data_IF_779092137634
#
_entry.id   IF_779092137634
#
_cell.length_a   1.000
_cell.length_b   1.000
_cell.length_c   1.000
_cell.angle_alpha   90.00
_cell.angle_beta   90.00
_cell.angle_gamma   90.00
#
_symmetry.space_group_name_H-M   'P 1'
#
loop_
_entity.id
_entity.type
_entity.pdbx_description
1 polymer ?
#
# COMPACT_ATOMS: atom_id res chain seq x y z
N UNK A 1 0.75 -2.51 -20.80
CA UNK A 1 0.43 -2.43 -19.40
C UNK A 1 1.46 -1.32 -18.66
N UNK A 2 0.95 -0.17 -18.06
CA UNK A 2 2.05 0.43 -17.45
C UNK A 2 1.99 0.06 -16.05
N UNK A 3 3.65 0.14 -15.48
CA UNK A 3 4.24 -0.80 -14.53
C UNK A 3 4.27 0.14 -13.26
N UNK A 4 3.35 0.69 -12.55
CA UNK A 4 3.54 1.43 -11.49
C UNK A 4 4.52 0.45 -9.72
N UNK A 5 5.88 1.25 -10.17
CA UNK A 5 6.88 0.80 -9.22
C UNK A 5 6.99 2.49 -7.92
N UNK A 6 6.97 1.56 -6.98
CA UNK A 6 7.33 2.82 -5.44
C UNK A 6 6.78 4.05 -5.67
N UNK A 7 5.22 3.82 -5.49
CA UNK A 7 3.93 4.62 -5.08
C UNK A 7 3.49 5.06 -3.92
N UNK A 8 4.32 4.13 -2.54
CA UNK A 8 4.40 3.88 -1.48
C UNK A 8 5.89 4.69 -0.78
N UNK A 9 6.42 5.44 -1.90
CA UNK A 9 7.66 6.34 -0.88
C UNK A 9 8.61 5.58 -0.50
N UNK A 10 8.75 3.99 -0.43
CA UNK A 10 9.24 3.27 0.41
C UNK A 10 8.45 3.23 1.84
N UNK A 11 7.56 3.92 2.01
CA UNK A 11 6.83 3.55 3.30
C UNK A 11 5.74 2.20 3.25
N UNK A 12 6.39 0.71 4.10
CA UNK A 12 5.24 -0.09 4.13
C UNK A 12 3.54 0.61 5.25
N UNK A 13 2.61 0.23 5.04
CA UNK A 13 1.47 0.82 5.50
C UNK A 13 1.62 0.53 7.08
N UNK A 14 1.44 1.06 7.74
CA UNK A 14 1.29 1.28 9.68
C UNK A 14 0.01 1.40 9.59
N UNK A 15 -0.17 0.58 11.19
CA UNK A 15 -1.14 0.83 12.03
C UNK A 15 -1.70 2.43 12.11
N UNK A 16 -3.30 2.47 12.09
CA UNK A 16 -3.76 3.77 11.82
C UNK A 16 -3.22 4.84 10.91
N UNK A 17 -2.78 4.03 9.43
CA UNK A 17 -2.56 5.11 8.70
C UNK A 17 -4.11 5.32 7.66
N UNK A 18 -4.19 3.76 7.66
CA UNK A 18 -5.79 3.60 6.82
C UNK A 18 -6.93 4.80 7.25
N UNK A 19 -7.13 4.29 8.57
CA UNK A 19 -8.02 5.04 9.60
C UNK A 19 -7.94 6.91 9.45
N UNK A 20 -6.58 7.19 9.35
CA UNK A 20 -6.23 8.50 9.82
C UNK A 20 -6.55 9.41 8.12
N UNK A 21 -5.92 8.58 7.23
CA UNK A 21 -6.47 8.84 5.45
C UNK A 21 -7.86 9.11 5.89
N UNK A 22 -9.01 8.03 5.85
CA UNK A 22 -10.00 7.76 5.93
C UNK A 22 -11.09 8.91 6.24
N UNK A 23 -10.64 9.34 7.38
CA UNK A 23 -11.20 10.30 7.97
C UNK A 23 -10.68 12.09 7.77
N UNK A 24 -9.32 11.77 7.10
CA UNK A 24 -9.54 13.40 6.60
C UNK A 24 -9.94 13.42 5.12
N UNK A 25 -10.53 11.94 4.34
CA UNK A 25 -11.09 11.90 3.04
C UNK A 25 -12.20 12.70 3.29
N UNK A 26 -12.95 11.97 4.00
CA UNK A 26 -13.99 12.46 4.54
C UNK A 26 -14.42 14.11 5.09
N UNK A 27 -13.51 14.20 5.69
CA UNK A 27 -13.74 15.22 6.20
C UNK A 27 -13.53 16.50 5.26
N UNK A 28 -12.53 16.46 4.48
CA UNK A 28 -12.25 17.41 3.01
C UNK A 28 -11.38 16.71 2.21
N UNK A 29 -11.98 16.65 0.87
CA UNK A 29 -11.93 16.22 -0.57
C UNK A 29 -10.60 16.71 -1.02
N UNK A 30 -10.36 18.32 -0.67
CA UNK A 30 -8.96 18.36 -1.18
C UNK A 30 -7.91 18.46 0.05
N UNK A 31 -8.33 17.61 0.85
CA UNK A 31 -7.37 17.36 1.96
C UNK A 31 -5.45 16.77 1.23
N UNK A 32 -5.31 16.50 0.34
CA UNK A 32 -4.21 16.68 -0.45
C UNK A 32 -3.90 17.09 -1.07
N UNK A 33 -4.35 18.80 -1.71
CA UNK A 33 -4.11 19.45 -2.56
C UNK A 33 -2.74 20.45 -1.90
N UNK A 34 -2.86 20.92 -0.99
CA UNK A 34 -1.47 21.35 0.12
C UNK A 34 -0.59 20.35 0.69
N UNK A 35 0.99 21.03 0.18
CA UNK A 35 1.66 19.58 1.12
C UNK A 35 1.05 18.17 1.00
N UNK A 36 0.60 17.91 0.12
CA UNK A 36 0.38 16.47 -0.12
C UNK A 36 -0.62 16.15 1.03
N UNK A 37 -1.45 16.95 2.42
CA UNK A 37 -1.93 16.67 2.71
C UNK A 37 -1.19 16.38 4.39
N UNK A 38 0.43 16.60 4.33
CA UNK A 38 1.16 16.52 5.36
C UNK A 38 0.69 16.77 6.75
N UNK A 39 0.40 18.23 7.05
CA UNK A 39 -0.09 18.88 7.82
C UNK A 39 -1.38 18.53 8.79
N UNK A 40 -2.42 18.08 7.61
CA UNK A 40 -3.51 17.71 7.79
C UNK A 40 -3.82 16.22 8.59
N UNK A 41 -2.72 15.34 8.24
CA UNK A 41 -2.04 13.74 8.56
C UNK A 41 -1.15 14.22 9.43
N UNK A 42 -0.89 15.11 9.91
CA UNK A 42 0.00 15.57 11.17
C UNK A 42 1.82 14.27 10.62
N UNK A 43 1.76 14.10 9.62
CA UNK A 43 3.21 13.43 9.40
C UNK A 43 4.11 14.19 8.36
N UNK A 44 5.50 13.80 7.77
CA UNK A 44 5.94 13.95 6.75
C UNK A 44 5.42 13.87 5.58
N UNK A 45 5.50 14.56 4.54
CA UNK A 45 4.84 14.65 3.44
C UNK A 45 5.12 13.77 2.54
N UNK A 46 6.40 13.17 2.75
CA UNK A 46 6.34 11.55 1.79
C UNK A 46 5.58 10.63 2.74
N UNK A 47 5.37 10.73 3.88
CA UNK A 47 4.59 9.33 4.52
C UNK A 47 2.92 10.37 3.98
N UNK A 48 2.44 11.28 3.91
CA UNK A 48 1.58 12.00 3.38
C UNK A 48 1.21 11.17 2.05
N UNK A 49 2.08 11.26 0.92
CA UNK A 49 1.79 10.46 -0.04
C UNK A 49 1.88 9.24 -0.32
N UNK A 50 2.33 8.32 0.94
CA UNK A 50 2.35 6.95 1.02
C UNK A 50 0.64 6.63 1.65
N UNK A 51 -0.03 7.30 2.33
CA UNK A 51 -1.41 7.16 2.74
C UNK A 51 -2.18 7.57 1.91
N UNK A 52 -1.64 8.20 1.04
CA UNK A 52 -2.81 8.64 -0.09
C UNK A 52 -2.52 7.99 -1.29
N UNK A 53 -1.32 6.94 -1.37
CA UNK A 53 -1.01 6.16 -2.38
C UNK A 53 -2.02 4.71 -1.77
N UNK A 54 -1.78 3.97 -0.34
CA UNK A 54 -2.29 3.14 0.10
C UNK A 54 -3.83 3.26 -0.26
N UNK A 55 -4.29 4.19 0.21
CA UNK A 55 -5.84 4.14 -0.04
C UNK A 55 -6.33 4.25 -1.26
N UNK A 56 -5.81 4.69 -2.33
CA UNK A 56 -5.57 4.29 -3.81
C UNK A 56 -5.53 2.62 -4.16
N UNK A 57 -4.58 2.31 -3.48
CA UNK A 57 -4.49 1.58 -3.95
C UNK A 57 -4.73 0.15 -3.79
N UNK A 58 -5.34 0.35 -2.06
CA UNK A 58 -6.74 -1.02 -1.58
C UNK A 58 -7.98 -0.23 -1.65
N UNK A 59 -8.28 0.34 -2.92
CA UNK A 59 -9.69 0.81 -3.46
C UNK A 59 -10.63 1.56 -2.42
N UNK A 60 -9.70 1.98 -1.53
CA UNK A 60 -10.79 2.51 -0.02
C UNK A 60 -11.08 4.25 -0.57
N UNK A 61 -9.91 4.64 -1.85
CA UNK A 61 -10.44 6.40 -2.09
C UNK A 61 -10.31 6.11 -3.64
N UNK A 62 -10.70 7.13 -4.13
CA UNK A 62 -10.53 7.58 -5.41
C UNK A 62 -10.51 9.20 -5.34
N UNK A 63 -10.34 9.27 -6.82
CA UNK A 63 -9.56 10.93 -6.58
C UNK A 63 -10.29 11.12 -8.29
N UNK A 64 -11.41 11.64 -8.85
CA UNK A 64 -11.76 12.13 -9.95
C UNK A 64 -11.34 13.18 -10.16
N UNK A 65 -11.28 13.37 -11.46
CA UNK A 65 -10.75 14.70 -11.88
C UNK A 65 -12.09 15.99 -11.49
N UNK A 66 -11.11 17.15 -10.70
CA UNK A 66 -11.43 17.93 -10.34
C UNK A 66 -12.81 18.24 -9.16
N UNK A 67 -12.66 16.46 -8.80
CA UNK A 67 -13.81 16.67 -8.02
C UNK A 67 -13.24 16.60 -6.50
N UNK A 68 -11.75 16.26 -6.32
CA UNK A 68 -10.98 15.97 -4.94
C UNK A 68 -10.90 14.55 -4.80
N UNK A 69 -10.58 14.16 -3.95
CA UNK A 69 -10.47 12.77 -3.18
C UNK A 69 -11.77 12.60 -2.34
N UNK A 70 -12.08 11.50 -2.34
CA UNK A 70 -13.74 10.94 -2.00
C UNK A 70 -13.46 9.39 -1.91
N UNK A 71 -14.04 8.57 -0.46
CA UNK A 71 -14.45 7.52 -0.31
C UNK A 71 -15.17 6.63 -0.84
N UNK A 72 -14.48 5.15 -1.62
CA UNK A 72 -15.11 4.52 -1.95
C UNK A 72 -16.53 4.10 -1.50
N UNK A 73 -17.35 3.35 -2.24
CA UNK A 73 -18.70 2.46 -1.14
C UNK A 73 -17.90 1.93 -0.22
N UNK A 74 -16.99 1.04 -0.77
CA UNK A 74 -15.82 0.38 -0.01
C UNK A 74 -15.36 0.95 1.37
N UNK A 75 -14.38 1.81 1.25
CA UNK A 75 -14.21 2.99 1.94
C UNK A 75 -15.31 3.70 2.78
N UNK A 76 -16.59 4.32 2.44
CA UNK A 76 -17.42 4.70 3.44
C UNK A 76 -18.09 3.36 4.40
N UNK A 77 -18.33 2.27 4.16
CA UNK A 77 -18.38 0.88 4.79
C UNK A 77 -17.53 0.54 6.07
N UNK A 78 -16.01 0.54 5.36
CA UNK A 78 -15.07 0.34 6.57
C UNK A 78 -14.95 1.36 7.44
N UNK A 79 -14.69 2.74 7.07
CA UNK A 79 -15.26 4.45 7.84
C UNK A 79 -16.20 3.96 8.85
N UNK A 80 -17.51 3.93 8.46
CA UNK A 80 -18.49 3.44 9.49
C UNK A 80 -18.22 2.34 10.59
N UNK A 81 -18.29 1.48 9.86
CA UNK A 81 -18.13 0.02 10.35
C UNK A 81 -17.21 -0.31 11.44
N UNK A 82 -15.85 -0.36 10.76
CA UNK A 82 -14.67 -0.78 11.43
C UNK A 82 -13.85 -0.01 11.11
N UNK A 83 -13.85 1.91 12.20
CA UNK A 83 -12.95 3.24 11.97
C UNK A 83 -11.98 2.30 12.21
N UNK A 84 -11.19 1.95 12.80
CA UNK A 84 -10.16 1.47 13.24
C UNK A 84 -9.22 0.42 13.06
N UNK A 85 -9.98 -0.34 11.52
CA UNK A 85 -9.16 -1.52 11.18
C UNK A 85 -9.33 -3.05 12.32
N UNK A 86 -9.96 -2.83 13.10
CA UNK A 86 -9.48 -3.99 14.09
C UNK A 86 -10.12 -5.18 13.65
N UNK A 87 -11.32 -5.00 12.62
CA UNK A 87 -11.51 -6.55 11.90
C UNK A 87 -10.72 -7.02 10.75
N UNK A 88 -10.09 -7.98 11.28
CA UNK A 88 -9.38 -9.13 10.41
C UNK A 88 -10.22 -9.32 8.79
N UNK A 89 -11.43 -9.21 8.80
CA UNK A 89 -12.14 -8.70 7.60
C UNK A 89 -11.85 -7.65 6.76
N UNK A 90 -11.98 -6.74 7.18
CA UNK A 90 -11.33 -5.31 6.95
C UNK A 90 -10.15 -4.64 6.24
N UNK A 91 -9.02 -6.05 6.71
CA UNK A 91 -7.93 -6.26 6.20
C UNK A 91 -7.28 -7.33 5.10
N UNK A 92 -8.63 -8.01 4.87
CA UNK A 92 -8.51 -8.86 4.18
C UNK A 92 -9.15 -8.50 2.38
N UNK A 93 -10.10 -7.26 3.13
CA UNK A 93 -10.59 -6.82 2.28
C UNK A 93 -9.77 -5.42 1.13
N UNK A 94 -9.06 -4.82 2.41
CA UNK A 94 -7.79 -4.49 1.65
C UNK A 94 -6.92 -5.26 0.85
N UNK A 95 -6.21 -5.76 1.17
CA UNK A 95 -5.44 -6.75 0.87
C UNK A 95 -5.56 -7.45 -0.28
N UNK A 96 -7.25 -8.03 -0.86
CA UNK A 96 -7.40 -8.54 -2.15
C UNK A 96 -7.78 -7.32 -2.57
N UNK A 97 -8.08 -6.35 -2.76
CA UNK A 97 -8.10 -4.90 -3.37
C UNK A 97 -6.97 -4.72 -3.62
N UNK A 98 -5.90 -4.72 -2.99
CA UNK A 98 -4.50 -4.06 -3.39
C UNK A 98 -3.76 -5.18 -4.43
N UNK A 99 -3.90 -6.81 -4.05
CA UNK A 99 -3.47 -7.49 -4.88
C UNK A 99 -4.07 -7.88 -6.24
N UNK A 100 -4.95 -7.63 -6.19
CA UNK A 100 -5.71 -6.98 -7.33
C UNK A 100 -5.75 -6.12 -8.42
N UNK A 101 -5.01 -5.06 -7.85
CA UNK A 101 -4.93 -3.69 -8.58
C UNK A 101 -3.36 -3.78 -9.22
N UNK A 102 -3.37 -4.49 -10.18
CA UNK A 102 -1.96 -4.11 -11.68
C UNK A 102 -1.59 -3.24 -11.90
N UNK A 103 -2.56 -1.92 -11.65
CA UNK A 103 -2.03 -0.15 -12.12
C UNK A 103 -1.92 0.17 -11.06
N UNK A 104 -1.66 0.17 -9.70
CA UNK A 104 -1.38 0.80 -8.91
C UNK A 104 -0.32 0.05 -8.35
N UNK A 105 -0.37 -0.91 -8.06
CA UNK A 105 0.30 -2.03 -6.88
C UNK A 105 0.40 -3.16 -7.98
N UNK A 106 1.43 -2.97 -9.06
CA UNK A 106 1.79 -4.25 -9.84
C UNK A 106 2.70 -4.68 -8.95
N UNK A 107 3.97 -4.52 -8.35
CA UNK A 107 4.44 -5.52 -7.48
C UNK A 107 3.67 -6.46 -6.73
N UNK A 108 2.74 -6.04 -6.08
CA UNK A 108 2.02 -6.78 -5.00
C UNK A 108 1.01 -7.60 -6.08
N UNK A 109 0.46 -7.00 -6.91
CA UNK A 109 -0.40 -8.05 -8.18
C UNK A 109 0.44 -9.35 -8.62
N UNK A 110 1.46 -8.89 -9.14
CA UNK A 110 2.85 -10.11 -9.85
C UNK A 110 3.04 -10.93 -8.60
N UNK A 111 2.90 -10.61 -7.31
CA UNK A 111 3.55 -11.17 -6.19
C UNK A 111 2.40 -12.57 -6.09
N UNK A 112 0.98 -12.11 -5.55
CA UNK A 112 -0.05 -12.79 -5.10
C UNK A 112 -0.88 -13.60 -6.56
N UNK A 113 -0.51 -13.15 -7.92
CA UNK A 113 -1.10 -13.68 -8.96
C UNK A 113 -0.23 -14.91 -9.93
N UNK A 114 0.99 -13.81 -9.63
CA UNK A 114 1.79 -14.34 -11.04
C UNK A 114 2.94 -15.44 -10.11
N UNK A 115 3.46 -15.65 -9.23
CA UNK A 115 4.34 -16.21 -8.71
C UNK A 115 3.34 -17.87 -7.90
N UNK A 116 4.10 -18.52 -7.94
CA UNK A 116 3.38 -19.61 -6.63
C UNK A 116 5.13 -20.56 -6.56
N UNK A 117 5.45 -20.05 -5.46
CA UNK A 117 6.78 -20.80 -4.98
C UNK A 117 6.12 -19.94 -3.39
N UNK A 118 6.95 -21.57 -2.52
CA UNK A 118 6.77 -21.64 -0.79
C UNK A 118 7.82 -20.86 -0.39
N UNK A 119 9.08 -21.27 -0.44
CA UNK A 119 10.40 -20.23 -0.13
C UNK A 119 11.61 -19.58 -1.45
N UNK A 120 11.72 -18.58 -0.97
CA UNK A 120 12.43 -17.61 -1.97
C UNK A 120 13.30 -16.63 -1.19
N UNK A 121 14.76 -16.18 -1.39
CA UNK A 121 15.47 -15.05 -0.81
C UNK A 121 15.15 -14.09 -1.86
N UNK A 122 14.98 -12.96 -1.25
CA UNK A 122 15.49 -11.25 -1.52
C UNK A 122 15.47 -11.65 -3.29
N UNK A 123 16.57 -11.98 -3.44
CA UNK A 123 17.27 -11.93 -4.70
C UNK A 123 16.59 -13.05 -5.93
N UNK A 124 16.00 -14.04 -5.15
CA UNK A 124 15.46 -14.54 -5.97
C UNK A 124 13.57 -14.27 -6.15
N UNK A 125 12.81 -13.61 -5.62
CA UNK A 125 12.39 -13.08 -5.59
C UNK A 125 12.16 -11.68 -6.93
N UNK A 126 13.53 -11.16 -6.27
CA UNK A 126 13.67 -10.05 -7.63
C UNK A 126 14.19 -10.45 -8.86
N UNK A 127 14.50 -11.68 -9.09
CA UNK A 127 14.62 -12.11 -10.52
C UNK A 127 13.61 -12.60 -10.98
N UNK A 128 12.58 -13.85 -10.42
CA UNK A 128 11.34 -13.64 -10.83
C UNK A 128 10.71 -12.41 -11.18
N UNK A 129 10.25 -11.58 -9.61
CA UNK A 129 9.40 -10.95 -10.44
C UNK A 129 9.91 -9.76 -11.66
N UNK A 130 10.79 -9.46 -12.43
CA UNK A 130 11.85 -9.04 -13.05
C UNK A 130 11.49 -10.29 -14.48
N UNK A 131 11.33 -11.41 -14.48
CA UNK A 131 10.93 -12.28 -15.41
C UNK A 131 9.01 -11.70 -15.75
N UNK A 132 8.47 -11.89 -14.21
CA UNK A 132 7.12 -11.68 -15.02
C UNK A 132 6.62 -10.35 -15.21
N UNK A 133 7.18 -9.36 -14.92
CA UNK A 133 6.85 -8.20 -15.21
C UNK A 133 7.40 -7.49 -16.36
N UNK A 134 8.55 -7.87 -16.97
CA UNK A 134 9.27 -7.84 -17.92
C UNK A 134 8.18 -7.75 -19.16
N UNK A 135 7.16 -8.77 -19.59
CA UNK A 135 6.05 -8.77 -20.83
C UNK A 135 5.11 -7.81 -20.17
N UNK A 136 5.05 -7.83 -19.36
CA UNK A 136 3.89 -6.70 -18.91
C UNK A 136 4.72 -5.14 -19.25
N UNK A 137 5.15 -4.66 -19.41
CA UNK A 137 6.56 -3.31 -19.28
C UNK A 137 6.60 -3.02 -20.39
N UNK A 138 5.54 -3.47 -22.06
CA UNK A 138 5.51 -2.83 -23.46
C UNK A 138 6.82 -2.14 -23.43
N UNK A 139 8.03 -2.44 -23.24
CA UNK A 139 9.79 -2.81 -24.11
C UNK A 139 10.17 -1.79 -23.26
N UNK A 140 9.63 -1.23 -22.23
CA UNK A 140 10.48 -0.05 -21.18
C UNK A 140 10.99 -0.74 -19.99
N UNK A 141 12.14 -0.56 -20.11
CA UNK A 141 12.93 -1.18 -19.57
C UNK A 141 12.17 -1.07 -17.71
N UNK A 142 12.61 -1.76 -16.55
CA UNK A 142 11.84 -2.13 -14.99
C UNK A 142 12.88 -1.56 -14.59
N UNK A 143 12.32 -0.70 -13.74
CA UNK A 143 13.85 0.13 -12.91
C UNK A 143 14.44 -0.44 -11.47
N UNK A 144 15.15 -1.21 -11.85
CA UNK A 144 15.14 -2.46 -10.55
C UNK A 144 15.14 -2.00 -9.58
N UNK A 145 16.22 -0.13 -8.87
CA UNK A 145 16.24 0.48 -7.90
C UNK A 145 14.63 0.06 -7.51
N UNK A 146 13.73 0.93 -7.99
CA UNK A 146 12.10 0.67 -7.59
C UNK A 146 11.62 -0.55 -7.58
N UNK A 147 12.28 -1.56 -8.21
CA UNK A 147 11.73 -2.95 -7.81
C UNK A 147 12.30 -3.61 -6.43
N UNK A 148 12.96 -3.38 -6.22
CA UNK A 148 14.14 -3.01 -4.85
C UNK A 148 13.24 -3.03 -3.65
N UNK A 149 12.77 -1.60 -3.96
CA UNK A 149 12.06 -0.71 -3.22
C UNK A 149 10.86 -1.36 -2.70
N UNK A 150 10.22 -1.69 -3.53
CA UNK A 150 8.49 -2.42 -3.52
C UNK A 150 9.21 -3.75 -2.53
N UNK A 151 10.15 -4.68 -3.36
CA UNK A 151 10.39 -5.93 -2.66
C UNK A 151 10.18 -5.87 -1.36
N UNK A 152 11.03 -4.83 -0.65
CA UNK A 152 11.20 -4.37 0.62
C UNK A 152 10.60 -4.08 1.43
N UNK A 153 9.21 -3.10 1.19
CA UNK A 153 7.69 -3.08 1.30
C UNK A 153 7.25 -3.80 1.37
N UNK A 154 7.31 -4.86 0.38
CA UNK A 154 6.28 -5.83 0.35
C UNK A 154 6.56 -6.71 1.47
N UNK A 155 7.59 -7.32 1.96
CA UNK A 155 8.35 -8.23 2.53
C UNK A 155 7.69 -7.60 3.66
N UNK A 156 8.06 -6.01 4.05
CA UNK A 156 7.89 -6.11 5.30
C UNK A 156 6.70 -5.59 5.99
N UNK A 157 5.34 -5.72 4.83
CA UNK A 157 4.27 -5.49 5.19
C UNK A 157 3.38 -7.01 6.16
N UNK A 158 4.28 -7.82 5.49
CA UNK A 158 3.51 -9.08 5.65
C UNK A 158 3.86 -9.72 6.50
N UNK A 159 5.40 -9.97 6.55
CA UNK A 159 6.63 -10.76 7.35
C UNK A 159 6.36 -9.87 9.29
N UNK A 160 6.33 -11.07 10.13
CA UNK A 160 6.02 -10.63 11.56
C UNK A 160 8.10 -10.71 11.77
N UNK A 161 8.62 -9.55 11.27
CA UNK A 161 9.70 -9.27 12.29
C UNK A 161 9.57 -9.91 13.99
N UNK A 162 10.64 -10.84 14.03
CA UNK A 162 11.10 -10.84 15.76
C UNK A 162 11.81 -9.74 16.20
N UNK A 163 10.91 -8.72 16.52
CA UNK A 163 11.56 -7.17 17.23
C UNK A 163 12.26 -7.71 18.53
N UNK A 164 14.05 -7.54 18.21
CA UNK A 164 14.80 -7.62 19.33
C UNK A 164 14.64 -6.32 20.55
N UNK A 165 14.56 -5.27 19.71
CA UNK A 165 14.17 -3.89 20.29
C UNK A 165 12.85 -3.04 19.81
N UNK A 166 11.75 -3.37 20.80
CA UNK A 166 10.48 -2.74 20.78
C UNK A 166 10.58 -1.59 21.52
N UNK A 167 10.54 -0.55 20.23
CA UNK A 167 10.32 0.85 20.53
C UNK A 167 9.04 1.66 20.70
N UNK A 168 7.83 1.44 21.41
CA UNK A 168 6.80 2.05 21.39
C UNK A 168 6.40 3.65 20.49
N UNK A 169 7.52 4.47 20.89
CA UNK A 169 7.57 5.67 19.61
C UNK A 169 7.43 5.49 17.64
N UNK A 170 8.23 4.00 17.40
CA UNK A 170 8.08 4.11 16.37
C UNK A 170 7.44 2.61 15.79
N UNK A 171 6.25 2.53 16.13
CA UNK A 171 5.09 1.87 15.45
C UNK A 171 5.42 1.99 14.30
N UNK A 172 6.18 1.15 13.59
CA UNK A 172 6.51 0.34 12.31
C UNK A 172 5.69 -0.70 12.14
N UNK A 173 5.08 -1.29 12.66
CA UNK A 173 4.35 -2.79 12.55
C UNK A 173 3.15 -2.63 11.70
N UNK A 174 3.36 -3.44 10.47
CA UNK A 174 2.00 -3.31 9.51
C UNK A 174 0.86 -3.85 10.22
N UNK A 175 -0.13 -3.74 9.81
CA UNK A 175 -1.00 -4.48 10.54
C UNK A 175 -1.37 -5.93 9.78
N UNK A 176 -0.97 -6.10 8.57
CA UNK A 176 -0.88 -7.57 7.60
C UNK A 176 -0.50 -8.41 7.63
N UNK A 177 1.05 -8.19 8.90
CA UNK A 177 1.34 -9.01 9.56
C UNK A 177 -0.08 -10.21 10.50
N UNK A 178 -0.67 -9.62 10.49
CA UNK A 178 -2.09 -10.54 10.84
C UNK A 178 -2.31 -11.42 10.04
N UNK A 179 -2.16 -11.39 8.55
CA UNK A 179 -3.17 -12.05 7.70
C UNK A 179 -2.32 -13.67 7.79
N UNK A 180 -1.30 -13.39 8.33
CA UNK A 180 -0.52 -15.46 8.18
C UNK A 180 -0.33 -15.33 6.42
N UNK A 181 0.16 -14.57 5.48
CA UNK A 181 0.29 -14.97 3.93
C UNK A 181 1.90 -15.00 3.67
#
# INVERSE_FOLDING_TARGET
MAIKLKGHETFALREGWLNKGLAKVDANPKVFSENYGADALGVGSNMAKAIRYWLKAGKFMEEPPKEGAKLTDIGQIIFKEDKYLEDIFSLWIFHINLAGNEKLATSWYAFFNLINIDEFSKEDLMNILLEKLTPLAEKKAIPERSLRDDISVLLNMYVKEKQQNYDPEENKISPFAQLGL
#
